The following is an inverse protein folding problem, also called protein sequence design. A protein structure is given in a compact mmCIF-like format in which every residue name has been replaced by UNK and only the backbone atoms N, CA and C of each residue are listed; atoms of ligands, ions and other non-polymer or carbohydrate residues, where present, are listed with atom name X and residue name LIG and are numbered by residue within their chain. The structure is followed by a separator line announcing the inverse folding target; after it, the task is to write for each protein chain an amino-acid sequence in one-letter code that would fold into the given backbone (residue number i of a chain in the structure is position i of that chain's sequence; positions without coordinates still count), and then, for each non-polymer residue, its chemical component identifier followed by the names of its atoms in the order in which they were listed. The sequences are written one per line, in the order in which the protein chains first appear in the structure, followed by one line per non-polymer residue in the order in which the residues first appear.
data_IF_191674898694
#
_entry.id   IF_191674898694
#
_cell.length_a   1.000
_cell.length_b   1.000
_cell.length_c   1.000
_cell.angle_alpha   90.00
_cell.angle_beta   90.00
_cell.angle_gamma   90.00
#
_symmetry.space_group_name_H-M   'P 1'
#
loop_
_entity.id
_entity.type
_entity.pdbx_description
1 polymer ?
#
# COMPACT_ATOMS: atom_id res chain seq x y z
N UNK A 1 10.90 19.08 5.81
CA UNK A 1 10.64 18.68 4.32
C UNK A 1 11.00 19.64 3.06
N UNK A 2 11.70 19.35 2.28
CA UNK A 2 11.61 20.05 1.16
C UNK A 2 11.42 19.77 -0.04
N UNK A 3 10.86 20.55 -1.06
CA UNK A 3 10.25 20.03 -2.46
C UNK A 3 10.08 21.43 -3.35
N UNK A 4 11.10 21.38 -4.73
CA UNK A 4 10.42 21.89 -5.90
C UNK A 4 9.64 21.27 -6.73
N UNK A 5 9.48 22.58 -7.66
CA UNK A 5 8.46 21.91 -9.08
C UNK A 5 8.94 22.87 -10.44
N UNK A 6 9.95 22.08 -10.81
CA UNK A 6 10.71 22.28 -12.30
C UNK A 6 9.85 21.83 -13.13
N UNK A 7 8.77 23.22 -14.06
CA UNK A 7 8.61 22.72 -15.32
C UNK A 7 9.10 23.62 -16.29
N UNK A 8 9.15 22.47 -17.28
CA UNK A 8 10.47 22.55 -18.45
C UNK A 8 9.48 22.58 -20.01
N UNK A 9 8.15 22.88 -20.71
CA UNK A 9 8.03 22.63 -22.14
C UNK A 9 6.69 22.17 -21.62
N UNK A 10 6.94 20.69 -22.04
CA UNK A 10 5.59 19.98 -21.66
C UNK A 10 5.47 18.46 -20.78
N UNK A 11 7.10 19.17 -19.86
CA UNK A 11 7.66 17.93 -18.62
C UNK A 11 7.66 18.49 -17.55
N UNK A 12 7.07 18.22 -16.29
CA UNK A 12 7.08 18.79 -15.09
C UNK A 12 7.85 17.93 -14.42
N UNK A 13 8.98 18.12 -13.05
CA UNK A 13 9.67 16.88 -12.70
C UNK A 13 9.57 18.00 -10.88
N UNK A 14 8.98 16.97 -9.70
CA UNK A 14 8.82 17.32 -8.64
C UNK A 14 9.72 16.51 -7.95
N UNK A 15 11.10 16.81 -7.45
CA UNK A 15 11.83 16.43 -6.48
C UNK A 15 11.58 16.72 -5.13
N UNK A 16 11.57 15.81 -4.22
CA UNK A 16 11.33 16.46 -2.87
C UNK A 16 12.12 15.65 -1.52
N UNK A 17 12.67 15.85 -0.68
CA UNK A 17 12.81 14.93 0.30
C UNK A 17 12.46 15.38 1.67
N UNK A 18 11.95 14.35 2.39
CA UNK A 18 11.53 14.50 4.00
C UNK A 18 12.94 14.01 4.75
N UNK A 19 13.36 14.66 5.84
CA UNK A 19 13.53 13.81 6.64
C UNK A 19 12.92 14.39 8.08
N UNK A 20 12.98 13.18 8.92
CA UNK A 20 12.13 12.82 10.32
C UNK A 20 12.79 12.25 11.32
N UNK A 21 12.64 12.41 12.83
CA UNK A 21 13.95 11.68 13.64
C UNK A 21 12.84 10.67 14.64
N UNK A 22 12.78 9.47 14.38
CA UNK A 22 11.93 9.11 15.82
C UNK A 22 12.53 8.60 16.82
N UNK A 23 11.85 9.49 18.06
CA UNK A 23 12.53 9.36 19.61
C UNK A 23 12.24 8.13 19.91
N UNK A 24 11.25 7.22 19.71
CA UNK A 24 11.01 5.73 20.08
C UNK A 24 12.31 4.65 19.82
N UNK A 25 12.37 4.83 18.39
CA UNK A 25 13.93 4.17 18.13
C UNK A 25 15.16 4.81 17.81
N UNK A 26 14.97 6.10 17.92
CA UNK A 26 16.27 6.71 18.01
C UNK A 26 16.26 6.79 16.78
N UNK A 27 15.74 6.74 15.49
CA UNK A 27 16.00 6.64 14.07
C UNK A 27 16.12 7.91 13.04
N UNK A 28 16.99 8.32 12.52
CA UNK A 28 16.78 8.97 11.80
C UNK A 28 16.38 8.60 9.90
N UNK A 29 15.26 8.85 9.84
CA UNK A 29 14.80 8.75 8.21
C UNK A 29 15.07 9.55 7.39
N UNK A 30 15.33 9.42 6.13
CA UNK A 30 14.98 10.28 5.07
C UNK A 30 14.14 9.69 3.75
N UNK A 31 13.64 10.47 3.60
CA UNK A 31 12.47 10.08 2.24
C UNK A 31 12.21 10.94 1.01
N UNK A 32 13.21 10.42 0.03
CA UNK A 32 12.99 11.05 -1.14
C UNK A 32 11.73 11.10 -1.73
N UNK A 33 11.17 11.28 -2.66
CA UNK A 33 10.42 11.84 -3.64
C UNK A 33 10.35 12.47 -4.88
N UNK A 34 10.16 11.62 -5.82
CA UNK A 34 10.24 11.82 -7.07
C UNK A 34 9.17 11.86 -7.94
N UNK A 35 8.50 12.69 -9.20
CA UNK A 35 7.61 12.44 -9.90
C UNK A 35 7.81 13.47 -11.06
N UNK A 36 8.09 12.81 -12.33
CA UNK A 36 7.72 13.42 -13.20
C UNK A 36 6.01 13.13 -14.16
N UNK A 37 5.92 14.63 -15.25
CA UNK A 37 4.81 14.19 -15.58
C UNK A 37 5.24 14.81 -16.85
N UNK A 38 4.87 13.96 -18.07
CA UNK A 38 5.45 14.81 -19.42
C UNK A 38 4.06 14.57 -20.08
N UNK A 39 4.10 15.26 -20.60
CA UNK A 39 2.60 15.63 -21.94
C UNK A 39 3.10 15.46 -23.14
N UNK A 40 3.12 14.37 -23.86
CA UNK A 40 3.61 13.74 -25.30
C UNK A 40 3.57 14.93 -26.48
N UNK A 41 2.08 15.95 -26.23
CA UNK A 41 1.74 16.62 -27.61
C UNK A 41 1.52 18.05 -27.24
N UNK A 42 2.27 17.92 -25.72
CA UNK A 42 1.69 19.42 -25.39
C UNK A 42 0.29 20.02 -25.26
N UNK A 43 -0.59 19.17 -25.41
CA UNK A 43 -2.13 19.31 -26.02
C UNK A 43 -2.94 18.26 -24.64
N UNK A 44 -2.63 18.20 -24.07
CA UNK A 44 -2.95 16.57 -23.07
C UNK A 44 -3.65 15.36 -23.29
N UNK A 45 -3.65 15.25 -24.40
CA UNK A 45 -3.89 14.09 -24.90
C UNK A 45 -3.25 12.92 -24.41
N UNK A 46 -1.66 12.88 -24.64
CA UNK A 46 -1.07 11.76 -24.13
C UNK A 46 -0.18 12.08 -22.98
N UNK A 47 -0.74 11.67 -21.55
CA UNK A 47 0.15 11.86 -20.66
C UNK A 47 0.58 10.80 -19.79
N UNK A 48 2.42 10.77 -19.58
CA UNK A 48 3.17 10.00 -18.73
C UNK A 48 3.21 10.44 -17.59
N UNK A 49 3.27 9.84 -16.53
CA UNK A 49 3.63 10.22 -15.11
C UNK A 49 4.37 8.93 -14.96
N UNK A 50 5.38 9.27 -13.91
CA UNK A 50 6.35 8.23 -13.45
C UNK A 50 6.69 9.01 -12.23
N UNK A 51 7.01 8.06 -10.84
CA UNK A 51 7.66 8.53 -9.79
C UNK A 51 8.10 7.41 -9.16
N UNK A 52 9.25 8.16 -8.09
CA UNK A 52 9.78 6.85 -6.95
C UNK A 52 9.83 7.91 -5.83
N UNK A 53 9.07 6.86 -4.91
CA UNK A 53 9.40 7.79 -3.48
C UNK A 53 9.52 6.26 -2.06
N UNK A 54 9.53 7.19 -0.99
CA UNK A 54 10.40 6.34 -0.22
C UNK A 54 9.21 6.83 0.93
N UNK A 55 8.55 6.04 1.54
CA UNK A 55 7.44 6.29 2.88
C UNK A 55 7.87 5.36 4.36
N UNK A 56 8.67 5.96 5.08
CA UNK A 56 8.94 5.66 6.44
C UNK A 56 7.32 5.44 7.03
N UNK A 57 7.20 4.46 7.79
CA UNK A 57 5.70 3.87 8.73
C UNK A 57 5.85 3.27 9.42
N UNK A 58 4.74 3.43 10.46
CA UNK A 58 4.93 1.85 11.44
C UNK A 58 3.54 2.31 12.81
N UNK A 59 3.43 1.41 12.84
CA UNK A 59 2.37 1.58 14.54
C UNK A 59 3.83 2.05 15.33
N UNK A 60 4.22 2.35 15.87
CA UNK A 60 5.61 2.56 16.84
C UNK A 60 5.20 2.75 17.94
N UNK A 61 3.78 3.15 18.33
CA UNK A 61 3.23 4.09 19.25
C UNK A 61 2.37 2.03 19.50
N UNK A 62 2.04 1.50 19.24
CA UNK A 62 1.14 0.06 19.68
C UNK A 62 2.51 -0.51 19.89
N UNK A 63 3.65 -0.82 19.90
CA UNK A 63 4.48 -1.44 20.55
C UNK A 63 4.84 -0.34 21.72
N UNK A 64 5.16 0.86 21.82
CA UNK A 64 5.30 1.59 23.30
C UNK A 64 4.17 1.26 24.36
N UNK A 65 2.46 1.33 23.55
CA UNK A 65 1.74 0.97 24.69
C UNK A 65 1.76 -0.81 25.00
N UNK A 66 1.85 -1.52 24.19
CA UNK A 66 2.46 -3.05 24.62
C UNK A 66 4.00 -2.84 25.61
N UNK A 67 4.76 -2.42 25.55
CA UNK A 67 5.68 -2.19 26.10
C UNK A 67 5.80 -2.00 27.65
N UNK A 68 4.80 -0.52 27.70
CA UNK A 68 3.87 0.05 29.49
C UNK A 68 2.90 -1.40 29.47
N UNK A 69 2.31 -1.67 28.88
CA UNK A 69 0.93 -2.70 29.34
C UNK A 69 2.05 -4.05 29.85
N UNK A 70 2.54 -4.52 29.08
CA UNK A 70 3.71 -5.87 29.40
C UNK A 70 4.24 -5.87 30.97
N UNK A 71 4.62 -4.33 30.98
CA UNK A 71 5.62 -3.70 32.67
C UNK A 71 4.53 -3.75 33.30
N UNK A 72 3.48 -3.51 33.48
CA UNK A 72 2.16 -3.33 34.65
C UNK A 72 1.60 -5.14 34.51
N UNK A 73 1.59 -5.86 33.74
CA UNK A 73 0.83 -7.32 33.87
C UNK A 73 2.26 -7.88 34.65
N UNK A 74 3.81 -7.89 34.01
CA UNK A 74 4.57 -8.74 35.17
C UNK A 74 4.46 -8.69 36.56
N UNK A 75 3.72 -7.48 37.08
CA UNK A 75 3.87 -7.52 38.49
C UNK A 75 2.82 -8.62 39.12
N UNK A 76 1.86 -9.27 38.28
CA UNK A 76 0.95 -9.86 38.89
C UNK A 76 0.91 -11.63 38.68
N UNK A 77 1.76 -12.11 37.89
CA UNK A 77 1.82 -13.50 37.45
C UNK A 77 2.86 -13.90 37.49
N UNK A 78 3.54 -14.98 38.14
CA UNK A 78 4.97 -15.83 38.70
C UNK A 78 5.04 -16.26 37.16
N UNK A 79 5.21 -15.45 35.91
CA UNK A 79 5.93 -15.88 34.56
C UNK A 79 6.10 -15.04 33.96
N UNK A 80 7.45 -14.67 34.00
CA UNK A 80 8.41 -13.87 33.25
C UNK A 80 8.26 -13.45 32.04
N UNK A 81 7.99 -12.50 31.39
CA UNK A 81 7.80 -12.42 29.84
C UNK A 81 8.68 -11.54 29.47
N UNK A 82 10.14 -11.41 29.10
CA UNK A 82 11.16 -10.93 28.26
C UNK A 82 10.49 -10.14 27.38
N UNK A 83 10.58 -8.75 27.09
CA UNK A 83 9.99 -8.27 26.09
C UNK A 83 11.62 -7.59 25.55
N UNK A 84 12.04 -7.73 24.20
CA UNK A 84 13.53 -6.75 23.72
C UNK A 84 13.29 -6.52 22.92
N UNK A 85 13.54 -5.12 22.52
CA UNK A 85 13.11 -4.04 21.75
C UNK A 85 14.63 -3.21 20.86
N UNK A 86 16.00 -3.93 21.04
CA UNK A 86 16.97 -3.07 20.68
C UNK A 86 17.18 -3.18 19.10
N UNK A 87 17.63 -2.13 18.65
CA UNK A 87 18.17 -2.00 17.45
C UNK A 87 17.13 -2.00 16.32
N UNK A 88 15.83 -1.75 16.81
CA UNK A 88 15.15 -1.99 15.26
C UNK A 88 15.22 -0.45 14.77
N UNK A 89 15.23 -0.48 13.80
CA UNK A 89 14.72 0.41 12.38
C UNK A 89 13.56 0.34 12.17
N UNK A 90 13.00 1.69 11.96
CA UNK A 90 11.95 1.92 11.60
C UNK A 90 11.48 1.46 9.94
N UNK A 91 10.58 0.73 9.82
CA UNK A 91 10.25 0.42 8.52
C UNK A 91 10.05 1.62 7.40
N UNK A 92 10.12 1.16 6.41
CA UNK A 92 9.87 2.05 5.17
C UNK A 92 9.45 0.89 3.87
N UNK A 93 8.89 1.68 3.38
CA UNK A 93 7.85 1.37 1.61
C UNK A 93 8.42 2.35 0.68
N UNK A 94 9.23 1.75 -0.34
CA UNK A 94 9.57 2.15 -1.36
C UNK A 94 8.42 1.62 -2.77
N UNK A 95 8.38 2.55 -3.84
CA UNK A 95 7.52 3.00 -4.53
C UNK A 95 7.87 3.17 -5.72
N UNK A 96 7.44 2.34 -6.94
CA UNK A 96 7.57 2.80 -8.16
C UNK A 96 6.34 2.86 -9.02
N UNK A 97 5.63 4.19 -9.13
CA UNK A 97 4.68 4.46 -9.94
C UNK A 97 5.05 4.74 -11.34
N UNK A 98 3.77 4.27 -12.44
CA UNK A 98 4.12 4.75 -13.31
C UNK A 98 2.47 4.75 -13.80
N UNK A 99 2.01 5.64 -15.09
CA UNK A 99 0.53 6.62 -15.56
C UNK A 99 0.37 6.67 -16.58
N UNK A 100 -0.56 6.24 -17.65
CA UNK A 100 -0.43 6.48 -19.06
C UNK A 100 -2.01 6.96 -18.94
N UNK A 101 -2.62 8.24 -19.18
CA UNK A 101 -3.30 9.00 -19.41
C UNK A 101 -3.79 8.99 -21.57
N UNK A 102 -4.91 8.67 -21.82
CA UNK A 102 -4.74 9.08 -23.21
C UNK A 102 -6.51 9.50 -23.24
N UNK A 103 -6.49 10.53 -23.85
CA UNK A 103 -7.55 10.95 -24.14
C UNK A 103 -7.96 10.34 -25.25
N UNK A 104 -8.88 8.90 -26.04
CA UNK A 104 -9.64 8.09 -26.83
C UNK A 104 -10.53 9.10 -27.86
N UNK A 105 -10.58 9.58 -28.86
CA UNK A 105 -12.34 9.79 -29.83
C UNK A 105 -11.57 11.84 -29.02
N UNK A 106 -13.42 11.76 -28.75
CA UNK A 106 -13.62 13.44 -28.35
C UNK A 106 -14.02 13.50 -26.63
N UNK A 107 -14.66 12.28 -26.34
CA UNK A 107 -14.80 12.70 -24.92
C UNK A 107 -14.38 11.10 -24.04
N UNK A 108 -13.65 10.29 -24.37
CA UNK A 108 -12.99 9.57 -23.44
C UNK A 108 -11.95 9.22 -23.04
N UNK A 109 -11.74 9.03 -21.88
CA UNK A 109 -10.47 9.82 -20.92
C UNK A 109 -9.91 8.03 -20.53
N UNK A 110 -9.09 7.33 -21.09
CA UNK A 110 -8.32 6.24 -20.73
C UNK A 110 -7.36 6.39 -19.89
N UNK A 111 -7.06 5.68 -18.66
CA UNK A 111 -6.18 5.58 -17.58
C UNK A 111 -5.83 4.23 -17.12
N UNK A 112 -4.59 3.70 -16.95
CA UNK A 112 -3.66 2.79 -16.87
C UNK A 112 -2.20 3.46 -16.03
N UNK A 113 -2.22 2.64 -14.62
CA UNK A 113 -1.51 2.72 -13.85
C UNK A 113 -0.84 1.54 -13.18
N UNK A 114 0.03 1.45 -13.26
CA UNK A 114 0.99 0.14 -12.66
C UNK A 114 1.66 0.89 -11.24
N UNK A 115 1.82 0.52 -10.03
CA UNK A 115 2.29 0.66 -8.58
C UNK A 115 2.71 -0.36 -8.48
N UNK A 116 4.32 -0.55 -8.21
CA UNK A 116 4.83 -1.82 -7.30
C UNK A 116 5.77 -0.90 -6.31
N UNK A 117 5.22 -1.82 -5.12
CA UNK A 117 6.12 -1.03 -3.66
C UNK A 117 6.39 -2.72 -3.18
N UNK A 118 7.47 -2.02 -2.30
CA UNK A 118 8.48 -2.94 -1.80
C UNK A 118 8.50 -2.48 -0.35
N UNK A 119 8.15 -3.21 0.97
CA UNK A 119 7.84 -3.16 2.25
C UNK A 119 9.30 -3.63 2.53
N UNK A 120 9.65 -2.68 3.23
CA UNK A 120 11.39 -3.18 3.95
C UNK A 120 11.54 -2.99 5.73
N UNK A 121 12.27 -3.73 6.13
CA UNK A 121 12.72 -3.63 7.32
C UNK A 121 11.11 -3.89 8.17
N UNK A 122 10.12 -4.46 8.14
CA UNK A 122 9.26 -4.33 8.32
C UNK A 122 9.20 -5.16 9.81
N UNK A 123 8.83 -4.73 10.97
CA UNK A 123 8.88 -5.00 12.32
C UNK A 123 7.72 -6.69 12.49
N UNK A 124 8.66 -7.40 13.05
CA UNK A 124 8.40 -8.81 13.08
C UNK A 124 8.87 -9.82 14.20
N UNK A 125 8.18 -10.76 15.17
CA UNK A 125 8.39 -11.32 15.95
C UNK A 125 9.15 -12.57 16.22
N UNK A 126 9.66 -12.96 16.77
CA UNK A 126 10.34 -14.25 16.83
C UNK A 126 10.24 -14.24 18.76
N UNK A 127 9.30 -15.41 19.26
CA UNK A 127 9.49 -16.06 20.61
C UNK A 127 10.21 -17.26 20.87
N UNK A 128 10.96 -17.25 22.36
CA UNK A 128 11.93 -19.00 22.52
C UNK A 128 10.96 -18.76 23.63
N UNK A 129 10.65 -19.87 24.17
CA UNK A 129 10.35 -20.35 25.94
C UNK A 129 11.63 -20.82 26.02
N UNK A 130 12.34 -21.17 27.11
CA UNK A 130 13.00 -21.33 27.75
C UNK A 130 12.36 -22.39 29.19
N UNK A 131 12.24 -23.94 28.26
CA UNK A 131 11.67 -24.31 28.97
C UNK A 131 12.33 -24.93 30.92
N UNK A 132 13.38 -24.50 31.38
CA UNK A 132 14.05 -24.88 32.27
C UNK A 132 13.56 -23.27 33.39
N UNK A 133 13.30 -22.22 32.71
CA UNK A 133 13.23 -21.22 33.74
C UNK A 133 11.40 -20.99 33.37
N UNK A 134 11.19 -21.41 32.32
CA UNK A 134 9.69 -20.92 31.82
C UNK A 134 9.04 -19.84 31.58
N UNK A 135 10.62 -18.90 31.47
CA UNK A 135 10.66 -17.48 30.49
C UNK A 135 10.32 -17.74 28.82
N UNK A 136 9.51 -16.66 29.07
CA UNK A 136 9.15 -16.73 27.29
C UNK A 136 9.93 -15.76 26.72
N UNK A 137 10.99 -15.92 26.18
CA UNK A 137 11.73 -14.46 25.30
C UNK A 137 11.08 -14.18 24.17
N UNK A 138 10.30 -12.92 24.04
CA UNK A 138 10.10 -12.23 22.69
C UNK A 138 11.21 -10.85 22.26
N UNK A 139 11.61 -11.29 21.15
CA UNK A 139 12.59 -10.68 20.44
C UNK A 139 11.84 -10.39 19.18
N UNK A 140 11.92 -8.90 19.31
CA UNK A 140 11.50 -8.30 18.04
C UNK A 140 12.44 -7.75 16.96
N UNK A 141 12.50 -7.89 16.06
CA UNK A 141 13.46 -7.28 14.71
C UNK A 141 12.84 -7.26 13.34
N UNK A 142 13.22 -7.14 12.04
CA UNK A 142 12.94 -6.60 11.29
C UNK A 142 13.40 -6.83 10.02
N UNK A 143 12.76 -7.98 9.64
CA UNK A 143 13.09 -9.14 9.21
C UNK A 143 11.91 -9.12 8.23
N UNK A 144 10.72 -9.12 8.10
CA UNK A 144 9.76 -8.67 7.73
C UNK A 144 9.83 -8.05 6.58
N UNK A 145 9.15 -8.48 5.22
CA UNK A 145 9.08 -8.40 3.91
C UNK A 145 7.61 -8.46 3.20
N UNK A 146 7.07 -7.10 1.98
CA UNK A 146 6.61 -7.51 1.48
C UNK A 146 6.28 -6.52 -0.10
N UNK A 147 6.33 -7.63 -1.35
CA UNK A 147 6.05 -7.06 -2.27
C UNK A 147 4.63 -6.84 -3.04
N UNK A 148 4.11 -5.57 -3.16
CA UNK A 148 2.93 -6.01 -3.52
C UNK A 148 3.09 -4.71 -4.98
N UNK A 149 2.11 -5.48 -6.28
CA UNK A 149 2.22 -5.12 -7.94
C UNK A 149 0.27 -4.86 -7.80
N UNK A 150 0.15 -3.58 -7.78
CA UNK A 150 -1.09 -3.04 -8.34
C UNK A 150 -0.63 -2.10 -9.40
N UNK A 151 -1.68 -2.60 -10.28
CA UNK A 151 -2.27 -2.35 -11.60
C UNK A 151 -4.09 -2.29 -11.72
N UNK A 152 -4.38 -1.30 -12.34
CA UNK A 152 -5.31 -0.07 -12.71
C UNK A 152 -5.43 0.34 -14.14
N UNK A 153 -7.01 -0.18 -14.58
CA UNK A 153 -7.26 0.54 -16.21
C UNK A 153 -8.50 1.32 -15.73
N UNK A 154 -8.73 2.62 -15.96
CA UNK A 154 -9.98 2.93 -16.00
C UNK A 154 -10.35 3.36 -17.12
N UNK A 155 -11.56 3.61 -17.49
CA UNK A 155 -12.20 4.64 -18.34
C UNK A 155 -13.44 5.52 -17.75
N UNK A 156 -13.11 6.51 -18.64
CA UNK A 156 -14.38 7.52 -17.92
C UNK A 156 -14.66 8.94 -18.74
N UNK A 157 -15.52 9.43 -19.29
CA UNK A 157 -16.07 10.55 -20.15
C UNK A 157 -15.47 11.85 -19.45
N UNK A 158 -14.62 12.48 -20.43
CA UNK A 158 -14.12 14.14 -20.62
C UNK A 158 -15.66 15.18 -19.95
N UNK A 159 -16.36 14.77 -20.57
CA UNK A 159 -17.49 15.49 -20.39
C UNK A 159 -18.75 14.76 -20.47
N UNK A 160 -20.04 14.87 -19.40
CA UNK A 160 -21.26 13.68 -19.59
C UNK A 160 -22.01 14.05 -20.72
N UNK A 161 -22.77 12.27 -21.10
CA UNK A 161 -23.29 12.44 -21.95
C UNK A 161 -24.90 13.68 -21.31
N UNK A 162 -25.17 13.99 -22.42
CA UNK A 162 -26.58 14.92 -22.62
C UNK A 162 -27.10 13.97 -23.11
N UNK A 163 -28.13 13.82 -22.41
CA UNK A 163 -29.65 12.62 -22.77
C UNK A 163 -30.80 13.96 -22.32
N UNK A 164 -31.26 14.43 -23.28
CA UNK A 164 -33.08 15.09 -23.14
C UNK A 164 -32.27 16.00 -21.99
N UNK A 165 -32.98 16.01 -20.93
CA UNK A 165 -32.87 16.71 -19.13
C UNK A 165 -31.79 16.16 -18.80
N UNK A 166 -31.08 14.97 -18.76
CA UNK A 166 -30.06 14.06 -18.11
C UNK A 166 -28.81 13.72 -18.50
N UNK A 167 -27.79 14.33 -17.46
CA UNK A 167 -26.21 14.40 -17.65
C UNK A 167 -26.06 12.93 -17.26
N UNK A 168 -25.55 12.40 -18.04
CA UNK A 168 -24.87 10.70 -17.48
C UNK A 168 -22.92 10.71 -17.68
N UNK A 169 -22.84 10.72 -16.32
CA UNK A 169 -20.94 10.56 -16.26
C UNK A 169 -21.06 8.85 -15.80
N UNK A 170 -20.49 7.77 -16.35
CA UNK A 170 -20.50 6.63 -16.38
C UNK A 170 -18.74 6.64 -16.47
N UNK A 171 -18.24 5.92 -15.23
CA UNK A 171 -16.71 5.51 -15.23
C UNK A 171 -16.95 3.72 -14.51
N UNK A 172 -15.98 3.16 -15.37
CA UNK A 172 -15.42 2.15 -15.84
C UNK A 172 -14.16 1.66 -14.75
N UNK A 173 -13.65 0.82 -13.67
CA UNK A 173 -12.30 0.86 -13.44
C UNK A 173 -12.25 -0.89 -13.20
N UNK A 174 -10.86 -1.36 -13.48
CA UNK A 174 -10.29 -2.87 -13.45
C UNK A 174 -9.48 -2.66 -12.45
N UNK A 175 -9.37 -3.18 -11.61
CA UNK A 175 -8.02 -3.05 -10.57
C UNK A 175 -7.43 -4.32 -10.33
N UNK A 176 -6.29 -4.64 -10.34
CA UNK A 176 -5.48 -5.70 -10.19
C UNK A 176 -4.69 -5.78 -9.01
N UNK A 177 -4.40 -6.18 -7.96
CA UNK A 177 -3.61 -6.13 -6.87
C UNK A 177 -2.84 -7.67 -6.46
N UNK A 178 -1.70 -7.62 -6.63
CA UNK A 178 -0.70 -9.22 -5.68
C UNK A 178 0.13 -8.43 -5.27
N UNK A 179 -0.30 -9.42 -3.69
CA UNK A 179 1.12 -8.90 -2.61
C UNK A 179 1.46 -10.31 -1.89
N UNK A 180 2.91 -10.17 -1.80
CA UNK A 180 3.44 -11.47 -1.59
C UNK A 180 4.42 -11.27 -0.13
N UNK A 181 4.59 -12.14 0.59
CA UNK A 181 5.69 -11.17 1.84
C UNK A 181 5.76 -12.27 2.48
N UNK A 182 6.67 -12.53 3.44
CA UNK A 182 7.20 -13.11 4.71
C UNK A 182 6.28 -13.31 5.77
N UNK A 183 5.50 -12.13 5.82
CA UNK A 183 4.40 -11.85 7.24
C UNK A 183 2.92 -11.70 6.75
N UNK A 184 1.92 -11.76 7.63
CA UNK A 184 0.02 -11.71 7.74
C UNK A 184 0.50 -10.59 8.22
N UNK A 185 -0.33 -10.06 6.95
CA UNK A 185 -0.34 -8.73 6.80
C UNK A 185 -1.83 -8.51 7.94
N UNK A 186 -2.60 -9.47 8.48
CA UNK A 186 -3.54 -9.28 9.15
C UNK A 186 -3.45 -9.22 10.80
N UNK A 187 -1.96 -9.86 11.36
CA UNK A 187 -1.83 -9.40 12.38
C UNK A 187 -0.56 -8.21 13.07
N UNK A 188 -0.27 -7.90 11.38
CA UNK A 188 0.62 -6.21 11.95
C UNK A 188 2.22 -6.97 12.41
N UNK A 189 2.66 -6.24 13.83
CA UNK A 189 3.66 -6.76 14.17
C UNK A 189 3.89 -7.37 15.45
N UNK A 190 2.53 -8.25 15.51
CA UNK A 190 2.64 -9.82 16.43
C UNK A 190 2.91 -11.17 15.55
N UNK A 191 3.13 -10.98 13.88
CA UNK A 191 3.02 -11.95 13.77
C UNK A 191 5.05 -12.69 13.53
N UNK A 192 4.86 -14.14 13.83
CA UNK A 192 6.14 -14.36 13.60
C UNK A 192 6.63 -14.88 12.32
N UNK A 193 7.91 -14.32 11.67
CA UNK A 193 8.76 -14.74 10.71
C UNK A 193 8.53 -16.13 10.45
N UNK A 194 7.76 -16.43 9.44
CA UNK A 194 7.81 -17.96 8.82
C UNK A 194 8.49 -17.98 7.61
N UNK A 195 9.36 -17.52 7.69
CA UNK A 195 10.22 -16.81 5.93
C UNK A 195 10.69 -17.93 5.83
N UNK A 196 11.50 -19.38 6.79
CA UNK A 196 12.32 -20.66 6.31
C UNK A 196 10.84 -21.55 6.28
N UNK A 197 9.76 -21.49 6.85
CA UNK A 197 9.06 -22.52 6.58
C UNK A 197 8.49 -23.04 5.19
N UNK A 198 8.65 -24.02 4.54
CA UNK A 198 8.44 -24.23 3.12
C UNK A 198 6.38 -24.58 3.41
N UNK A 199 5.79 -24.70 2.15
CA UNK A 199 4.06 -24.99 2.60
C UNK A 199 3.87 -24.96 0.77
N UNK A 200 3.11 -26.34 0.48
CA UNK A 200 2.56 -26.54 -0.29
C UNK A 200 1.29 -25.77 -0.78
N UNK A 201 1.57 -25.64 -1.92
CA UNK A 201 0.73 -24.42 -2.63
C UNK A 201 0.89 -24.63 -4.13
N UNK A 202 -0.83 -25.07 -4.26
CA UNK A 202 -0.98 -26.02 -5.72
C UNK A 202 -0.15 -26.97 -6.16
N UNK A 203 0.16 -27.90 -5.08
CA UNK A 203 0.45 -29.05 -5.02
C UNK A 203 2.15 -29.18 -5.10
N UNK A 204 2.86 -28.06 -5.21
CA UNK A 204 4.12 -28.13 -5.28
C UNK A 204 4.60 -27.39 -3.82
N UNK A 205 5.75 -28.16 -3.27
CA UNK A 205 6.44 -27.67 -2.22
C UNK A 205 7.35 -26.24 -2.18
N UNK A 206 6.91 -25.39 -1.65
CA UNK A 206 7.38 -23.57 -2.29
C UNK A 206 7.66 -23.01 -0.97
N UNK A 207 8.31 -22.00 -0.95
CA UNK A 207 8.94 -21.44 0.06
C UNK A 207 7.79 -20.25 0.40
N UNK A 208 7.42 -20.22 2.10
CA UNK A 208 5.71 -19.48 2.36
C UNK A 208 5.87 -17.99 1.74
N UNK A 209 7.28 -17.39 1.94
CA UNK A 209 7.25 -15.78 1.13
C UNK A 209 6.68 -15.64 -0.35
N UNK A 210 6.87 -16.66 -1.01
CA UNK A 210 6.73 -16.83 -2.28
C UNK A 210 5.38 -17.27 -2.23
N UNK A 211 4.37 -17.32 -1.77
CA UNK A 211 2.87 -17.77 -2.16
C UNK A 211 2.53 -16.15 -1.36
N UNK A 212 1.07 -15.51 -2.20
CA UNK A 212 -0.13 -14.86 -2.30
C UNK A 212 -0.25 -14.96 -0.48
N UNK A 213 -0.06 -13.01 -0.41
CA UNK A 213 -0.14 -13.20 1.04
C UNK A 213 -2.20 -13.27 1.25
N UNK A 214 -2.36 -14.23 2.30
CA UNK A 214 -3.67 -14.89 2.41
C UNK A 214 -4.71 -13.89 2.51
N UNK A 215 -4.24 -12.30 3.15
CA UNK A 215 -5.31 -11.30 3.56
C UNK A 215 -4.83 -10.12 2.10
N UNK A 216 -6.05 -9.32 2.23
CA UNK A 216 -5.78 -7.78 1.12
C UNK A 216 -5.38 -8.52 0.01
N UNK A 217 -5.77 -9.36 -0.77
CA UNK A 217 -5.34 -9.62 -1.89
C UNK A 217 -6.61 -10.20 -2.80
N UNK A 218 -7.70 -9.14 -2.95
CA UNK A 218 -8.81 -9.57 -4.03
C UNK A 218 -8.11 -9.56 -4.95
N UNK A 219 -7.84 -10.35 -6.05
CA UNK A 219 -6.99 -10.23 -7.12
C UNK A 219 -7.38 -9.14 -8.40
N UNK A 220 -8.61 -9.40 -8.72
CA UNK A 220 -9.43 -8.82 -9.54
C UNK A 220 -10.49 -8.24 -8.68
N UNK A 221 -10.91 -6.63 -9.15
CA UNK A 221 -12.17 -5.81 -8.88
C UNK A 221 -12.51 -5.03 -9.89
N UNK A 222 -13.83 -5.08 -10.47
CA UNK A 222 -14.13 -4.60 -11.37
C UNK A 222 -15.29 -3.54 -10.74
N UNK A 223 -15.47 -2.21 -11.38
CA UNK A 223 -16.11 -1.00 -10.72
C UNK A 223 -16.92 -0.64 -11.69
N UNK A 224 -18.29 -0.38 -11.95
CA UNK A 224 -19.23 0.73 -12.86
C UNK A 224 -19.54 1.11 -11.97
N UNK A 225 -19.27 2.85 -11.96
CA UNK A 225 -20.08 4.01 -11.30
C UNK A 225 -20.65 4.69 -12.70
N UNK A 226 -22.08 5.08 -11.97
CA UNK A 226 -22.62 5.89 -12.80
C UNK A 226 -23.45 6.75 -12.00
N UNK A 227 -23.13 8.14 -12.58
CA UNK A 227 -24.04 9.24 -12.17
C UNK A 227 -24.76 10.27 -12.95
N UNK A 228 -25.59 10.49 -12.48
CA UNK A 228 -27.09 11.29 -13.51
C UNK A 228 -26.95 12.57 -12.64
N UNK A 229 -27.38 13.60 -13.54
CA UNK A 229 -27.79 14.67 -12.89
C UNK A 229 -29.30 15.07 -14.02
N UNK A 230 -30.43 14.96 -13.38
CA UNK A 230 -31.40 15.73 -13.76
C UNK A 230 -31.61 17.36 -13.73
N UNK A 231 -31.23 17.99 -15.24
CA UNK A 231 -31.02 19.55 -15.39
C UNK A 231 -31.81 20.33 -14.75
N UNK A 232 -33.22 20.29 -15.05
CA UNK A 232 -34.42 20.85 -14.66
C UNK A 232 -34.62 20.71 -13.52
N UNK A 233 -34.56 19.62 -12.20
CA UNK A 233 -35.32 19.34 -10.98
C UNK A 233 -33.70 19.53 -10.39
N UNK A 234 -32.54 19.31 -10.65
CA UNK A 234 -31.08 19.41 -9.57
C UNK A 234 -31.11 18.41 -9.32
N UNK A 235 -31.73 17.11 -9.60
CA UNK A 235 -31.34 15.66 -9.09
C UNK A 235 -30.45 15.16 -9.46
N UNK A 236 -29.50 15.02 -8.26
CA UNK A 236 -28.44 13.84 -8.44
C UNK A 236 -28.91 12.30 -8.17
N UNK A 237 -28.49 11.35 -8.81
CA UNK A 237 -28.69 10.20 -8.39
C UNK A 237 -27.17 9.30 -9.23
N UNK A 238 -26.65 8.62 -7.75
CA UNK A 238 -25.36 7.85 -8.26
C UNK A 238 -25.53 6.27 -8.18
N UNK A 239 -25.33 5.45 -8.62
CA UNK A 239 -25.19 4.23 -8.19
C UNK A 239 -24.00 3.58 -8.96
N UNK A 240 -23.55 2.72 -8.03
CA UNK A 240 -21.97 1.76 -8.22
C UNK A 240 -22.38 0.35 -8.36
N UNK A 241 -22.09 -0.24 -9.13
CA UNK A 241 -22.11 -1.97 -9.22
C UNK A 241 -20.52 -2.54 -9.26
N UNK A 242 -20.10 -3.27 -7.89
CA UNK A 242 -18.73 -3.40 -8.38
C UNK A 242 -18.82 -4.88 -7.64
N UNK A 243 -18.12 -5.53 -8.78
CA UNK A 243 -17.56 -6.75 -8.85
C UNK A 243 -16.39 -7.56 -8.20
N UNK A 244 -16.68 -8.17 -7.45
CA UNK A 244 -14.78 -8.86 -6.82
C UNK A 244 -14.70 -9.95 -7.04
N UNK A 245 -13.58 -10.88 -7.69
CA UNK A 245 -13.01 -12.14 -7.18
C UNK A 245 -12.80 -12.42 -5.86
N UNK A 246 -13.32 -13.79 -5.52
CA UNK A 246 -13.37 -14.51 -4.61
C UNK A 246 -12.10 -14.68 -3.64
N UNK A 247 -11.88 -14.74 -2.66
CA UNK A 247 -10.40 -14.99 -1.96
C UNK A 247 -10.47 -16.59 -2.31
N UNK A 248 -9.14 -16.57 -2.16
CA UNK A 248 -9.10 -18.55 -2.49
C UNK A 248 -8.21 -18.59 -1.13
#
# INVERSE_FOLDING_TARGET
YMADRISWRNVSLMPGVRYDYDNYLSNHNISPRFMTEWDIFANQTSMITAGYNRYYGGNILDMGLRDIRNSWTESVSGNKTLTRYQDLKTPYNDELAMGLQQKIGKNVIARANYVYREAHDQISKSSRTDSATKTTITEYNNDGKTKTHSFSLSFELAEPLHIRQVDINPQIVFSYIKSKGNLSLNNGYEESNTGDNQVVYNGNLVSYDSVPVADFNNPLKISLNMDFTHQPSGLVWANTLAWQEARK
#
